data_IF_510873307956
#
_entry.id   IF_510873307956
#
_cell.length_a   1.000
_cell.length_b   1.000
_cell.length_c   1.000
_cell.angle_alpha   90.00
_cell.angle_beta   90.00
_cell.angle_gamma   90.00
#
_symmetry.space_group_name_H-M   'P 1'
#
loop_
_entity.id
_entity.type
_entity.pdbx_description
1 polymer ?
#
# COMPACT_ATOMS: atom_id res chain seq x y z
N UNK A 1 12.88 8.53 11.87
CA UNK A 1 12.35 8.22 11.01
C UNK A 1 13.55 7.87 9.77
N UNK A 2 13.76 7.24 9.04
CA UNK A 2 14.64 6.69 8.57
C UNK A 2 15.20 7.94 7.27
N UNK A 3 15.82 8.80 7.41
CA UNK A 3 15.85 9.85 6.21
C UNK A 3 16.99 9.17 5.12
N UNK A 4 16.72 8.49 4.20
CA UNK A 4 16.92 8.33 2.65
C UNK A 4 16.42 8.96 1.48
N UNK A 5 16.42 9.61 0.87
CA UNK A 5 16.02 10.50 -0.04
C UNK A 5 16.03 9.48 -1.70
N UNK A 6 17.18 8.49 -1.91
CA UNK A 6 17.73 7.85 -2.84
C UNK A 6 17.39 6.43 -3.05
N UNK A 7 15.66 6.37 -2.07
CA UNK A 7 15.45 4.50 -1.87
C UNK A 7 14.72 4.14 -3.23
N UNK A 8 15.36 3.17 -4.39
CA UNK A 8 14.85 2.71 -5.57
C UNK A 8 13.72 1.59 -5.75
N UNK A 9 13.74 1.18 -4.13
CA UNK A 9 12.83 -0.27 -4.40
C UNK A 9 11.93 -0.79 -2.90
N UNK A 10 10.73 -0.50 -2.98
CA UNK A 10 10.37 -0.88 -1.23
C UNK A 10 9.75 -2.21 -1.67
N UNK A 11 9.92 -3.31 -1.17
CA UNK A 11 9.28 -4.13 -1.06
C UNK A 11 8.53 -4.70 0.03
N UNK A 12 7.39 -5.23 0.00
CA UNK A 12 6.37 -5.77 0.82
C UNK A 12 6.22 -7.21 1.06
N UNK A 13 7.01 -7.60 1.49
CA UNK A 13 7.12 -9.65 1.38
C UNK A 13 6.38 -9.87 2.45
N UNK A 14 5.04 -8.76 2.72
CA UNK A 14 4.10 -9.84 3.98
C UNK A 14 2.99 -8.55 3.63
N UNK A 15 1.69 -9.04 3.24
CA UNK A 15 0.69 -8.39 3.46
C UNK A 15 0.81 -7.10 4.86
N UNK A 16 0.61 -6.13 3.87
CA UNK A 16 0.32 -4.69 5.34
C UNK A 16 -1.07 -4.83 5.64
N UNK A 17 -1.22 -4.89 6.44
CA UNK A 17 -2.07 -4.48 7.73
C UNK A 17 -3.36 -3.81 7.42
N UNK A 18 -3.31 -2.92 6.19
CA UNK A 18 -3.74 -1.95 6.05
C UNK A 18 -3.46 -0.99 4.55
N UNK A 19 -4.31 -0.43 3.94
CA UNK A 19 -4.15 0.88 2.68
C UNK A 19 -3.12 1.80 2.95
N UNK A 20 -3.50 2.30 4.29
CA UNK A 20 -2.65 3.59 5.13
C UNK A 20 -1.23 2.65 5.16
N UNK A 21 -0.82 1.79 6.02
CA UNK A 21 0.42 1.07 6.19
C UNK A 21 1.09 0.90 4.93
N UNK A 22 0.63 0.23 4.04
CA UNK A 22 1.16 0.29 2.77
C UNK A 22 1.64 1.66 2.29
N UNK A 23 0.52 2.53 2.32
CA UNK A 23 1.10 4.16 1.82
C UNK A 23 2.15 4.68 2.62
N UNK A 24 2.29 5.13 4.05
CA UNK A 24 3.63 5.27 4.44
C UNK A 24 4.54 4.81 4.36
N UNK A 25 4.55 3.11 4.01
CA UNK A 25 5.99 2.20 4.02
C UNK A 25 6.52 2.66 2.66
N UNK A 26 5.31 2.55 1.30
CA UNK A 26 5.75 2.79 -0.09
C UNK A 26 6.06 4.07 0.05
N UNK A 27 5.81 5.35 0.69
CA UNK A 27 5.82 6.62 0.61
C UNK A 27 7.33 7.14 1.03
N UNK A 28 8.66 5.90 1.05
CA UNK A 28 9.80 6.07 1.55
C UNK A 28 10.31 6.11 0.00
N UNK A 29 10.25 5.27 -0.68
CA UNK A 29 10.84 5.43 -2.41
C UNK A 29 11.09 6.70 -2.77
N UNK A 30 11.53 7.21 -3.76
CA UNK A 30 11.33 7.99 -4.88
C UNK A 30 11.53 9.37 -3.81
N UNK A 31 11.84 9.87 -3.04
CA UNK A 31 11.73 11.66 -2.03
C UNK A 31 12.73 12.48 -3.14
N UNK A 32 13.29 11.67 -3.81
CA UNK A 32 14.41 12.37 -4.94
C UNK A 32 14.00 12.54 -5.87
N UNK A 33 12.47 12.35 -6.13
CA UNK A 33 11.67 12.84 -7.86
C UNK A 33 12.12 11.68 -8.43
N UNK A 34 13.08 10.92 -8.22
CA UNK A 34 13.42 10.02 -9.35
C UNK A 34 12.48 9.08 -9.49
N UNK A 35 12.28 8.11 -10.63
CA UNK A 35 11.68 7.17 -10.82
C UNK A 35 11.75 5.92 -9.52
N UNK A 36 11.24 5.30 -8.92
CA UNK A 36 11.15 4.42 -7.86
C UNK A 36 9.72 3.30 -8.01
N UNK A 37 9.61 2.55 -7.39
CA UNK A 37 8.97 1.32 -7.61
C UNK A 37 8.89 0.33 -6.11
N UNK A 38 7.43 -0.09 -5.99
CA UNK A 38 6.39 -0.14 -4.80
C UNK A 38 6.30 -2.01 -5.17
N UNK A 39 6.66 -2.85 -4.66
CA UNK A 39 6.23 -4.39 -4.84
C UNK A 39 5.60 -4.93 -3.81
N UNK A 40 4.83 -5.56 -3.74
CA UNK A 40 3.81 -6.26 -2.93
C UNK A 40 3.73 -7.47 -3.43
N UNK A 41 4.52 -8.34 -3.01
CA UNK A 41 4.05 -10.18 -2.51
C UNK A 41 3.41 -10.59 -1.89
N UNK A 42 2.09 -11.11 -2.57
CA UNK A 42 1.67 -12.19 -1.82
C UNK A 42 0.79 -12.86 -2.24
N UNK A 43 0.03 -13.71 -1.23
CA UNK A 43 -0.95 -14.84 -1.60
C UNK A 43 -2.12 -15.15 -1.20
N UNK A 44 -3.30 -15.92 -1.63
CA UNK A 44 -4.53 -15.80 -0.58
C UNK A 44 -4.17 -16.88 1.13
N UNK A 45 -3.18 -17.64 1.18
CA UNK A 45 -2.67 -18.45 1.88
C UNK A 45 -2.18 -17.58 3.00
N UNK A 46 -1.31 -16.49 2.62
CA UNK A 46 -1.24 -15.79 3.42
C UNK A 46 -2.09 -14.72 4.38
N UNK A 47 -3.15 -15.12 4.37
CA UNK A 47 -4.36 -13.92 4.62
C UNK A 47 -4.87 -14.68 6.24
N UNK A 48 -4.84 -16.08 6.42
CA UNK A 48 -5.28 -16.22 7.82
C UNK A 48 -4.30 -15.40 8.66
N UNK A 49 -2.31 -16.03 8.25
CA UNK A 49 -2.11 -15.40 9.58
C UNK A 49 -2.34 -14.26 9.58
N UNK A 50 -1.93 -13.32 8.44
CA UNK A 50 -2.22 -11.94 8.72
C UNK A 50 -3.58 -11.37 9.67
N UNK A 51 -4.94 -12.10 9.39
CA UNK A 51 -6.00 -11.90 10.12
C UNK A 51 -6.29 -11.79 11.57
N UNK A 52 -5.35 -13.59 12.09
CA UNK A 52 -4.69 -13.68 13.35
C UNK A 52 -3.94 -12.30 13.98
N UNK A 53 -3.24 -11.97 13.31
CA UNK A 53 -2.52 -10.83 14.46
C UNK A 53 -2.87 -9.73 13.86
N UNK A 54 -3.89 -9.19 13.41
CA UNK A 54 -4.61 -8.24 13.42
C UNK A 54 -5.88 -8.18 14.18
N UNK A 55 -6.24 -9.26 13.85
CA UNK A 55 -7.19 -9.64 15.57
C UNK A 55 -7.03 -9.32 16.35
N UNK A 56 -5.61 -9.70 17.02
CA UNK A 56 -5.17 -9.15 18.25
C UNK A 56 -5.11 -8.17 18.54
N UNK A 57 -4.51 -7.18 17.70
CA UNK A 57 -4.52 -5.29 17.71
C UNK A 57 -5.56 -4.87 18.37
N UNK A 58 -5.47 -3.75 18.58
CA UNK A 58 -6.83 -3.43 19.96
C UNK A 58 -7.34 -2.38 19.07
N UNK A 59 -8.12 -2.70 18.22
CA UNK A 59 -8.73 -1.68 17.16
C UNK A 59 -9.84 -2.18 16.54
N UNK A 60 -11.49 -1.79 16.56
CA UNK A 60 -12.48 -2.81 16.40
C UNK A 60 -12.38 -2.36 14.67
N UNK A 61 -11.44 -1.82 14.04
CA UNK A 61 -11.62 -1.88 12.23
C UNK A 61 -10.57 -2.24 11.76
N UNK A 62 -9.74 -3.05 12.21
CA UNK A 62 -8.36 -3.75 12.03
C UNK A 62 -8.64 -4.72 10.74
N UNK A 63 -9.48 -5.40 11.26
CA UNK A 63 -10.28 -6.48 10.19
C UNK A 63 -10.88 -5.87 8.66
N UNK A 64 -11.36 -4.50 9.14
CA UNK A 64 -11.92 -4.04 8.01
C UNK A 64 -10.84 -3.43 7.22
N UNK A 65 -10.35 -2.85 7.62
CA UNK A 65 -9.02 -2.64 7.20
C UNK A 65 -8.13 -3.84 6.01
N UNK A 66 -7.82 -4.85 6.72
CA UNK A 66 -7.13 -5.71 6.21
C UNK A 66 -7.64 -6.33 5.08
N UNK A 67 -8.93 -6.72 4.82
CA UNK A 67 -10.07 -6.94 3.69
C UNK A 67 -9.92 -5.83 2.44
N UNK A 68 -9.85 -4.34 3.47
CA UNK A 68 -10.07 -3.50 2.06
C UNK A 68 -8.46 -3.58 1.52
N UNK A 69 -7.28 -3.91 2.34
CA UNK A 69 -5.88 -3.96 1.73
C UNK A 69 -6.16 -5.16 0.70
N UNK A 70 -6.81 -6.48 1.25
CA UNK A 70 -7.08 -7.18 0.42
C UNK A 70 -7.70 -6.90 -1.00
N UNK A 71 -8.74 -6.32 -1.07
CA UNK A 71 -9.91 -5.91 -2.40
C UNK A 71 -8.66 -5.03 -3.13
N UNK A 72 -8.06 -3.95 -2.30
CA UNK A 72 -7.22 -2.97 -3.03
C UNK A 72 -6.03 -4.06 -3.84
N UNK A 73 -5.38 -4.77 -3.39
CA UNK A 73 -4.46 -5.83 -4.46
C UNK A 73 -5.36 -6.82 -5.10
N UNK A 74 -6.35 -7.23 -5.20
CA UNK A 74 -7.21 -7.99 -6.22
C UNK A 74 -7.90 -7.75 -7.01
N UNK A 75 -8.20 -6.21 -7.15
CA UNK A 75 -8.77 -5.47 -8.06
C UNK A 75 -8.64 -5.14 -9.17
N UNK A 76 -9.33 -5.44 -10.50
CA UNK A 76 -8.60 -4.77 -12.03
C UNK A 76 -8.47 -3.46 -11.95
N UNK A 77 -8.97 -2.53 -11.06
CA UNK A 77 -8.98 -0.86 -10.89
C UNK A 77 -7.77 -0.44 -10.77
N UNK A 78 -7.11 1.19 -11.29
CA UNK A 78 -5.93 1.43 -11.28
C UNK A 78 -5.72 1.56 -9.83
N UNK A 79 -4.60 1.10 -9.14
CA UNK A 79 -4.23 1.26 -7.45
C UNK A 79 -4.20 2.63 -7.31
N UNK A 80 -3.38 3.60 -8.19
CA UNK A 80 -3.19 4.55 -7.89
C UNK A 80 -4.26 5.64 -8.01
N UNK A 81 -5.11 5.29 -8.77
CA UNK A 81 -6.69 6.38 -8.53
C UNK A 81 -6.83 5.73 -7.30
N UNK A 82 -7.49 4.70 -6.83
CA UNK A 82 -7.54 3.92 -5.35
C UNK A 82 -7.31 4.56 -4.57
N UNK A 83 -5.58 4.80 -4.15
CA UNK A 83 -5.08 5.40 -3.15
C UNK A 83 -5.57 7.18 -3.44
N UNK A 84 -5.50 7.62 -4.67
CA UNK A 84 -5.78 9.06 -4.39
C UNK A 84 -7.41 9.13 -3.89
N UNK A 85 -7.95 8.58 -4.46
CA UNK A 85 -9.96 8.69 -3.82
C UNK A 85 -9.62 8.42 -2.58
N UNK A 86 -8.83 7.50 -1.86
CA UNK A 86 -8.60 6.96 -0.84
C UNK A 86 -8.73 8.16 0.48
N UNK A 87 -7.92 8.66 0.12
CA UNK A 87 -6.90 10.55 0.41
C UNK A 87 -7.64 11.50 0.09
N UNK A 88 -8.50 11.63 -1.05
CA UNK A 88 -9.01 13.17 -1.39
C UNK A 88 -7.85 13.39 -2.46
N UNK A 89 -6.72 12.77 -2.64
CA UNK A 89 -5.82 13.91 -3.57
C UNK A 89 -6.00 14.11 -5.27
N UNK A 90 -5.68 14.83 -6.10
CA UNK A 90 -5.98 15.30 -7.24
C UNK A 90 -5.77 14.44 -8.30
N UNK A 91 -6.13 14.33 -9.33
CA UNK A 91 -6.03 13.62 -10.48
C UNK A 91 -4.58 14.14 -11.01
N UNK A 92 -3.86 15.28 -10.83
CA UNK A 92 -2.84 15.79 -11.07
C UNK A 92 -1.90 14.84 -10.17
N UNK A 93 -1.97 14.90 -8.94
CA UNK A 93 -1.01 14.17 -8.06
C UNK A 93 -0.68 12.71 -8.74
N UNK A 94 -1.99 12.33 -9.16
CA UNK A 94 -2.02 10.29 -9.77
C UNK A 94 -1.31 10.48 -10.60
N UNK A 95 -1.12 11.32 -11.75
CA UNK A 95 -0.22 11.06 -12.87
C UNK A 95 1.35 11.38 -12.80
N UNK A 96 2.29 11.45 -11.80
CA UNK A 96 3.14 11.40 -11.43
C UNK A 96 3.75 9.59 -10.87
N UNK A 97 2.60 8.98 -10.50
CA UNK A 97 2.69 7.96 -10.07
C UNK A 97 3.38 6.51 -10.49
N UNK A 98 3.16 6.44 -12.26
CA UNK A 98 2.64 5.88 -13.06
C UNK A 98 2.18 4.73 -12.91
N UNK A 99 1.71 4.20 -14.17
CA UNK A 99 0.88 3.14 -14.60
C UNK A 99 0.06 2.56 -14.26
N UNK A 100 -1.00 3.60 -14.77
CA UNK A 100 -2.48 3.23 -14.84
C UNK A 100 -2.06 3.96 -16.64
N UNK A 101 -2.07 3.26 -17.44
CA UNK A 101 -2.29 2.94 -18.65
C UNK A 101 -3.38 2.44 -18.78
#
# INVERSE_FOLDING_TARGET
GIIKPDVRLVVHHTLSKSVESYYQESGRAGRDGNPARCVVFWRPADLPRQSSMVAFDAGDTSLDNLYRMVRWLTTGECRQRMLADHFGESREDVAQGGLCG
#
